data_IF_774281758893
#
_entry.id   IF_774281758893
#
_cell.length_a   1.000
_cell.length_b   1.000
_cell.length_c   1.000
_cell.angle_alpha   90.00
_cell.angle_beta   90.00
_cell.angle_gamma   90.00
#
_symmetry.space_group_name_H-M   'P 1'
#
loop_
_entity.id
_entity.type
_entity.pdbx_description
1 polymer ?
#
# COMPACT_ATOMS: atom_id res chain seq x y z
N UNK A 1 18.97 -2.75 -41.64
CA UNK A 1 18.33 -2.06 -40.91
C UNK A 1 17.12 -2.90 -39.80
N UNK A 2 17.67 -2.61 -38.40
CA UNK A 2 16.56 -2.64 -37.20
C UNK A 2 17.35 -1.95 -36.21
N UNK A 3 17.16 -0.92 -35.64
CA UNK A 3 17.14 -0.19 -34.56
C UNK A 3 16.52 -0.10 -33.76
N UNK A 4 16.75 -1.16 -32.56
CA UNK A 4 15.14 -1.62 -31.86
C UNK A 4 15.21 -0.22 -30.63
N UNK A 5 13.75 0.58 -30.69
CA UNK A 5 13.63 1.73 -29.89
C UNK A 5 13.53 0.90 -28.82
N UNK A 6 14.41 0.67 -27.77
CA UNK A 6 14.32 0.92 -26.33
C UNK A 6 13.54 2.16 -25.79
N UNK A 7 12.39 2.16 -25.92
CA UNK A 7 11.51 3.39 -25.66
C UNK A 7 10.38 2.79 -24.67
N UNK A 8 10.26 2.22 -23.71
CA UNK A 8 8.71 2.30 -22.90
C UNK A 8 8.72 2.62 -21.43
N UNK A 9 10.03 2.57 -20.95
CA UNK A 9 9.52 2.61 -19.39
C UNK A 9 9.92 3.70 -18.70
N UNK A 10 11.02 4.87 -19.74
CA UNK A 10 10.41 6.21 -18.89
C UNK A 10 9.69 6.81 -19.24
N UNK A 11 8.78 7.04 -20.57
CA UNK A 11 7.50 7.61 -20.82
C UNK A 11 6.09 6.82 -19.60
N UNK A 12 6.69 5.55 -19.15
CA UNK A 12 5.13 5.49 -18.40
C UNK A 12 5.74 5.59 -16.90
N UNK A 13 7.27 6.03 -16.67
CA UNK A 13 7.58 6.40 -14.86
C UNK A 13 7.09 7.81 -14.94
N UNK A 14 7.50 8.61 -15.88
CA UNK A 14 7.05 10.38 -15.90
C UNK A 14 5.25 10.33 -16.19
N UNK A 15 4.77 9.34 -16.76
CA UNK A 15 2.99 9.40 -17.10
C UNK A 15 2.98 9.30 -15.45
N UNK A 16 2.94 8.31 -14.59
CA UNK A 16 2.66 7.91 -13.67
C UNK A 16 2.92 9.38 -12.47
N UNK A 17 4.45 9.75 -12.52
CA UNK A 17 4.71 11.13 -11.51
C UNK A 17 3.81 12.33 -12.31
N UNK A 18 3.13 12.58 -13.56
CA UNK A 18 2.21 13.53 -13.34
C UNK A 18 1.38 13.19 -12.57
N UNK A 19 0.81 11.61 -12.79
CA UNK A 19 -0.98 11.60 -12.12
C UNK A 19 -0.66 11.52 -10.52
N UNK A 20 0.66 11.49 -9.97
CA UNK A 20 0.69 11.46 -8.61
C UNK A 20 0.71 13.12 -7.82
N UNK A 21 1.39 13.95 -8.58
CA UNK A 21 1.65 15.02 -8.68
C UNK A 21 0.49 15.98 -8.88
N UNK A 22 -0.40 15.50 -9.77
CA UNK A 22 -2.11 16.46 -9.87
C UNK A 22 -2.81 15.89 -9.06
N UNK A 23 -2.68 14.99 -8.54
CA UNK A 23 -3.62 14.12 -7.19
C UNK A 23 -3.27 15.04 -5.59
N UNK A 24 -1.92 15.14 -5.64
CA UNK A 24 -1.17 16.09 -4.62
C UNK A 24 -1.14 18.06 -4.55
N UNK A 25 -1.55 18.31 -5.81
CA UNK A 25 -1.24 19.70 -6.16
C UNK A 25 -2.85 20.18 -5.55
N UNK A 26 -1.94 21.57 -4.28
CA UNK A 26 -2.82 22.18 -3.44
C UNK A 26 -3.35 21.65 -2.26
N UNK A 27 -3.10 19.98 -1.95
CA UNK A 27 -3.39 19.39 -1.13
C UNK A 27 -2.79 18.91 -0.21
N UNK A 28 -1.42 19.32 -0.23
CA UNK A 28 -0.01 18.92 0.60
C UNK A 28 1.10 19.88 0.47
N UNK A 29 1.90 19.91 1.30
CA UNK A 29 3.47 20.62 0.97
C UNK A 29 4.23 20.08 -0.19
N UNK A 30 5.06 21.26 -0.14
CA UNK A 30 5.99 20.52 -1.40
C UNK A 30 6.52 19.44 -1.16
N UNK A 31 7.35 19.41 0.20
CA UNK A 31 7.96 18.57 1.24
C UNK A 31 7.52 16.96 1.04
N UNK A 32 6.07 17.22 1.42
CA UNK A 32 5.68 15.77 1.62
C UNK A 32 4.97 15.67 0.09
N UNK A 33 4.72 16.20 -1.09
CA UNK A 33 4.60 15.79 -2.40
C UNK A 33 6.03 15.00 -3.05
N UNK A 34 6.99 15.80 -2.82
CA UNK A 34 8.39 14.76 -3.66
C UNK A 34 8.36 13.41 -2.79
N UNK A 35 7.86 13.61 -1.86
CA UNK A 35 8.56 11.92 -0.68
C UNK A 35 6.83 11.48 -1.22
N UNK A 36 5.98 11.45 -1.56
CA UNK A 36 5.10 10.29 -2.38
C UNK A 36 5.03 10.37 -3.52
N UNK A 37 5.63 10.89 -3.99
CA UNK A 37 5.82 10.77 -5.26
C UNK A 37 7.49 9.93 -5.94
N UNK A 38 8.31 9.82 -4.77
CA UNK A 38 9.64 9.47 -4.72
C UNK A 38 9.10 8.03 -4.60
N UNK A 39 7.95 7.76 -3.27
CA UNK A 39 7.83 6.40 -2.53
C UNK A 39 6.93 5.69 -3.59
N UNK A 40 6.07 6.39 -4.39
CA UNK A 40 4.79 5.81 -5.20
C UNK A 40 5.78 5.43 -6.68
N UNK A 41 6.54 5.95 -7.09
CA UNK A 41 7.19 5.51 -8.22
C UNK A 41 8.06 4.51 -7.74
N UNK A 42 8.85 4.23 -7.01
CA UNK A 42 9.75 3.34 -6.73
C UNK A 42 8.85 2.19 -6.08
N UNK A 43 7.43 2.47 -5.65
CA UNK A 43 6.46 0.96 -5.25
C UNK A 43 6.09 0.48 -6.32
N UNK A 44 5.37 1.51 -7.54
CA UNK A 44 5.16 1.18 -8.23
C UNK A 44 5.80 0.43 -9.75
N UNK A 45 7.09 0.68 -9.38
CA UNK A 45 7.86 -0.13 -10.32
C UNK A 45 8.12 -1.76 -9.75
N UNK A 46 7.64 -2.25 -8.38
CA UNK A 46 7.18 -3.00 -7.98
C UNK A 46 6.13 -4.08 -7.26
N UNK A 47 5.16 -3.29 -8.23
CA UNK A 47 3.84 -3.78 -8.19
C UNK A 47 3.06 -3.38 -6.97
N UNK A 48 3.47 -2.26 -6.23
CA UNK A 48 2.54 -1.95 -4.98
C UNK A 48 1.56 -0.72 -5.35
N UNK A 49 0.39 -0.95 -4.52
CA UNK A 49 -0.81 -0.07 -4.90
C UNK A 49 0.42 1.41 -4.35
N UNK A 50 -0.52 2.66 -5.63
CA UNK A 50 0.10 3.88 -4.51
C UNK A 50 -1.03 4.78 -3.83
N UNK A 51 -1.63 4.53 -4.04
CA UNK A 51 -3.29 5.21 -3.57
C UNK A 51 -3.12 5.41 -2.03
N UNK A 52 -2.76 4.38 -1.61
CA UNK A 52 -2.89 4.40 -0.21
C UNK A 52 -1.99 5.31 0.67
N UNK A 53 -0.77 5.68 -0.17
CA UNK A 53 0.29 7.09 0.19
C UNK A 53 -0.28 8.23 -0.16
N UNK A 54 -0.81 8.55 -1.09
CA UNK A 54 -1.46 9.81 -1.71
C UNK A 54 -2.40 10.24 -0.50
N UNK A 55 -3.32 8.92 -0.33
CA UNK A 55 -4.51 9.12 0.39
C UNK A 55 -3.92 9.36 1.80
N UNK A 56 -3.05 8.74 2.49
CA UNK A 56 -2.50 9.39 3.62
C UNK A 56 -1.79 10.66 3.83
N UNK A 57 -0.99 11.11 2.53
CA UNK A 57 -0.64 12.44 2.69
C UNK A 57 -1.56 13.50 2.57
N UNK A 58 -2.78 13.38 1.87
CA UNK A 58 -3.62 14.23 2.08
C UNK A 58 -4.47 14.81 3.29
N UNK A 59 -5.10 13.44 3.92
CA UNK A 59 -5.01 12.95 5.01
C UNK A 59 -4.26 13.78 6.11
N UNK A 60 -3.52 13.50 6.14
CA UNK A 60 -2.48 14.56 7.50
C UNK A 60 -2.48 16.00 7.02
N UNK A 61 -2.46 16.35 5.68
CA UNK A 61 -2.48 18.06 5.44
C UNK A 61 -3.67 18.37 5.85
N UNK A 62 -5.26 17.60 5.19
CA UNK A 62 -6.09 18.28 5.89
C UNK A 62 -6.52 17.97 7.12
N UNK A 63 -5.38 17.05 8.05
CA UNK A 63 -5.48 17.68 9.45
C UNK A 63 -4.63 18.81 10.47
N UNK A 64 -4.24 19.41 9.33
CA UNK A 64 -3.21 20.28 9.66
C UNK A 64 -1.92 19.33 10.40
N UNK A 65 -1.65 18.39 10.67
CA UNK A 65 -0.64 17.19 11.25
C UNK A 65 1.00 18.24 10.59
N UNK A 66 1.62 18.36 11.03
CA UNK A 66 3.24 18.54 10.68
C UNK A 66 3.92 17.90 9.53
N UNK A 67 3.99 18.21 8.80
CA UNK A 67 4.85 17.91 7.25
C UNK A 67 6.07 16.83 7.66
N UNK A 68 6.49 16.85 9.15
CA UNK A 68 7.76 15.87 9.71
C UNK A 68 6.58 14.70 10.06
N UNK A 69 5.69 14.40 10.57
CA UNK A 69 4.62 13.57 11.08
C UNK A 69 4.10 12.78 10.06
N UNK A 70 3.65 14.19 8.83
CA UNK A 70 2.77 13.42 7.49
C UNK A 70 4.08 12.40 6.82
N UNK A 71 5.17 12.87 6.79
CA UNK A 71 5.91 12.28 5.93
C UNK A 71 6.63 10.44 6.84
N UNK A 72 6.90 10.64 8.15
CA UNK A 72 6.96 9.43 8.80
C UNK A 72 5.53 8.44 8.59
N UNK A 73 4.09 9.21 8.45
CA UNK A 73 3.22 8.51 8.77
C UNK A 73 3.04 7.58 6.68
N UNK A 74 3.77 8.26 6.42
CA UNK A 74 3.37 8.02 4.76
C UNK A 74 4.70 6.97 4.66
N UNK A 75 5.68 7.13 5.09
CA UNK A 75 7.13 6.15 5.20
C UNK A 75 6.22 4.64 5.91
N UNK A 76 6.18 5.14 6.87
CA UNK A 76 5.29 3.77 8.06
C UNK A 76 3.89 2.89 6.21
N UNK A 77 3.23 3.58 5.88
CA UNK A 77 2.51 3.18 4.64
C UNK A 77 3.73 2.43 3.71
N UNK A 78 4.15 2.95 3.17
CA UNK A 78 4.75 2.24 2.51
C UNK A 78 5.72 0.87 2.86
N UNK A 79 6.42 1.13 4.05
CA UNK A 79 6.79 -0.41 4.34
C UNK A 79 6.06 -1.53 4.78
N UNK A 80 4.27 -0.85 5.33
CA UNK A 80 3.04 -2.00 5.55
C UNK A 80 2.73 -2.25 4.50
N UNK A 81 2.74 -1.53 3.17
CA UNK A 81 2.47 -2.37 1.57
C UNK A 81 3.53 -3.30 1.06
N UNK A 82 4.97 -3.05 1.61
CA UNK A 82 5.76 -4.26 1.65
C UNK A 82 5.70 -5.16 2.04
N UNK A 83 5.04 -4.84 3.31
CA UNK A 83 5.15 -6.46 4.61
C UNK A 83 4.00 -6.98 3.89
N UNK A 84 2.27 -6.59 3.40
CA UNK A 84 1.59 -7.12 3.01
C UNK A 84 1.74 -8.10 1.97
N UNK A 85 2.37 -7.23 1.23
CA UNK A 85 2.85 -7.97 -0.64
C UNK A 85 3.83 -9.06 -0.40
N UNK A 86 4.74 -9.17 0.89
CA UNK A 86 5.85 -10.61 1.16
C UNK A 86 4.49 -10.98 1.57
N UNK A 87 3.71 -10.87 2.43
CA UNK A 87 2.63 -11.58 3.43
C UNK A 87 2.25 -12.77 2.21
N UNK A 88 1.37 -11.72 1.55
CA UNK A 88 0.05 -12.79 0.17
C UNK A 88 1.44 -13.24 -0.53
N UNK A 89 2.08 -12.86 -1.03
CA UNK A 89 3.05 -13.79 -1.83
C UNK A 89 3.58 -15.38 -1.40
N UNK A 90 4.15 -15.05 0.34
CA UNK A 90 4.46 -16.37 1.11
C UNK A 90 2.54 -17.33 1.22
N UNK A 91 1.47 -16.81 1.25
CA UNK A 91 0.46 -17.53 1.46
C UNK A 91 0.08 -17.72 0.21
N UNK A 92 0.85 -17.74 -1.31
CA UNK A 92 0.41 -18.01 -2.49
C UNK A 92 -0.11 -17.12 -3.08
N UNK A 93 -0.38 -16.25 -2.96
CA UNK A 93 -1.17 -15.27 -3.62
C UNK A 93 -0.09 -14.30 -4.98
N UNK A 94 -0.27 -14.22 -5.90
CA UNK A 94 -0.30 -13.01 -6.70
C UNK A 94 0.18 -11.44 -6.22
N UNK A 95 0.84 -10.74 -7.00
CA UNK A 95 0.68 -9.25 -6.81
C UNK A 95 -0.92 -8.36 -6.93
N UNK A 96 -1.78 -8.68 -6.03
CA UNK A 96 -3.13 -8.04 -6.58
C UNK A 96 -3.23 -6.66 -5.64
N UNK A 97 -3.28 -5.64 -6.41
CA UNK A 97 -2.98 -4.52 -5.54
C UNK A 97 -4.17 -3.67 -4.48
N UNK A 98 -5.33 -4.76 -4.46
CA UNK A 98 -6.28 -4.36 -3.89
C UNK A 98 -6.13 -5.24 -2.32
N UNK A 99 -5.79 -6.70 -2.71
CA UNK A 99 -5.18 -7.03 -2.06
C UNK A 99 -3.94 -6.84 -0.48
N UNK A 100 -3.25 -6.58 -1.62
CA UNK A 100 -1.93 -5.54 -0.47
C UNK A 100 -2.60 -4.42 0.51
N UNK A 101 -3.44 -3.63 -0.91
CA UNK A 101 -3.75 -2.46 0.31
C UNK A 101 -4.60 -2.76 1.42
N UNK A 102 -5.56 -4.24 1.44
CA UNK A 102 -6.43 -4.39 2.91
C UNK A 102 -5.52 -4.71 3.84
N UNK A 103 -4.36 -5.80 2.87
CA UNK A 103 -3.06 -6.15 4.18
C UNK A 103 -2.69 -4.91 4.67
N UNK A 104 -2.16 -4.26 4.58
CA UNK A 104 -1.48 -3.14 4.33
C UNK A 104 -2.24 -1.97 5.94
N UNK A 105 -3.62 -2.14 5.80
CA UNK A 105 -5.32 -1.78 6.37
C UNK A 105 -4.83 -2.62 7.61
N UNK A 106 -4.85 -3.65 7.81
CA UNK A 106 -4.60 -4.95 8.21
C UNK A 106 -3.77 -4.67 9.35
N UNK A 107 -2.56 -4.70 8.80
CA UNK A 107 -1.33 -4.47 9.62
C UNK A 107 -1.31 -2.87 10.64
N UNK A 108 -1.83 -2.08 10.39
CA UNK A 108 -1.96 -0.80 10.80
C UNK A 108 -3.17 -0.93 11.83
N UNK A 109 -4.33 -2.15 11.47
CA UNK A 109 -5.15 -2.42 12.46
C UNK A 109 -4.75 -3.03 13.51
N UNK A 110 -3.90 -3.76 13.51
CA UNK A 110 -2.95 -4.80 14.60
C UNK A 110 -3.00 -5.93 14.16
N UNK A 111 -3.09 -6.58 12.94
CA UNK A 111 -2.80 -8.10 12.09
C UNK A 111 -1.51 -8.16 12.22
N UNK A 112 -0.61 -9.46 12.59
CA UNK A 112 0.77 -9.36 12.25
C UNK A 112 0.73 -9.97 10.87
N UNK A 113 1.95 -9.62 10.07
CA UNK A 113 2.19 -10.26 9.12
C UNK A 113 2.10 -12.25 8.72
N UNK A 114 1.93 -12.78 10.23
CA UNK A 114 1.36 -14.13 9.92
C UNK A 114 -0.07 -14.65 10.24
N UNK A 115 -0.65 -13.36 10.54
CA UNK A 115 -2.24 -13.53 10.41
C UNK A 115 -2.33 -13.57 8.71
N UNK A 116 -1.96 -12.14 8.40
CA UNK A 116 -2.10 -12.14 6.62
C UNK A 116 -1.33 -13.25 5.77
N UNK A 117 -0.43 -14.14 5.86
CA UNK A 117 0.16 -15.13 5.31
C UNK A 117 -0.95 -16.14 5.35
N UNK A 118 -1.75 -16.32 6.80
CA UNK A 118 -2.67 -17.44 6.97
C UNK A 118 -4.28 -17.29 6.42
N UNK A 119 -4.58 -15.72 6.31
CA UNK A 119 -5.71 -15.84 5.67
C UNK A 119 -5.57 -15.94 4.26
N UNK A 120 -4.06 -15.64 3.59
CA UNK A 120 -3.97 -15.93 2.12
C UNK A 120 -3.69 -17.39 1.85
N UNK A 121 -3.24 -17.86 2.19
CA UNK A 121 -3.13 -19.45 2.57
C UNK A 121 -4.79 -19.98 1.95
N UNK A 122 -5.81 -19.60 3.02
CA UNK A 122 -7.40 -20.28 3.31
C UNK A 122 -7.99 -19.02 1.63
N UNK A 123 -7.73 -17.97 1.46
CA UNK A 123 -8.06 -17.35 0.85
C UNK A 123 -8.00 -17.74 -0.52
N UNK A 124 -9.25 -18.44 -1.43
CA UNK A 124 -9.37 -18.79 -2.63
C UNK A 124 -9.23 -17.90 -3.67
N UNK A 125 -9.99 -16.87 -3.35
CA UNK A 125 -9.44 -15.74 -4.54
C UNK A 125 -9.22 -14.53 -3.82
N UNK A 126 -8.75 -13.77 -4.41
CA UNK A 126 -8.16 -12.12 -4.31
C UNK A 126 -8.88 -10.99 -3.92
N UNK A 127 -10.11 -11.28 -4.32
CA UNK A 127 -11.35 -10.49 -4.08
C UNK A 127 -12.48 -10.98 -2.16
N UNK A 128 -12.39 -12.45 -2.29
CA UNK A 128 -12.51 -12.80 -1.37
C UNK A 128 -11.84 -12.44 0.21
N UNK A 129 -10.39 -12.64 0.00
CA UNK A 129 -9.33 -12.27 0.95
C UNK A 129 -9.58 -10.62 0.99
N UNK A 130 -9.55 -9.57 -0.30
CA UNK A 130 -9.73 -8.19 -0.23
C UNK A 130 -10.30 -7.84 1.34
N UNK A 131 -11.90 -8.20 1.12
CA UNK A 131 -12.60 -8.14 1.87
C UNK A 131 -12.34 -9.18 3.14
N UNK A 132 -11.99 -10.04 3.55
CA UNK A 132 -11.47 -10.77 4.47
C UNK A 132 -10.69 -10.14 5.34
N UNK A 133 -9.21 -9.57 4.54
CA UNK A 133 -8.42 -8.82 5.28
C UNK A 133 -9.38 -7.42 5.61
N UNK A 134 -10.19 -6.61 5.23
CA UNK A 134 -10.15 -5.31 5.93
C UNK A 134 -11.79 -5.84 6.99
N UNK A 135 -12.15 -6.53 6.99
CA UNK A 135 -12.57 -7.24 7.81
C UNK A 135 -11.96 -7.82 9.22
N UNK A 136 -11.28 -8.50 8.90
CA UNK A 136 -10.19 -8.37 9.91
C UNK A 136 -8.90 -7.92 10.44
N UNK A 137 -9.21 -6.79 9.70
CA UNK A 137 -8.09 -5.40 10.19
C UNK A 137 -9.35 -5.11 11.00
N UNK A 138 -10.77 -4.63 10.94
CA UNK A 138 -11.76 -3.70 11.13
C UNK A 138 -11.87 -4.91 12.97
N UNK A 139 -11.87 -5.61 13.03
CA UNK A 139 -12.18 -6.96 13.86
C UNK A 139 -11.16 -6.29 14.96
N UNK A 140 -10.14 -6.20 14.64
CA UNK A 140 -8.05 -6.25 15.35
C UNK A 140 -8.35 -4.62 15.88
N UNK A 141 -9.01 -3.98 15.29
CA UNK A 141 -8.79 -2.60 15.31
C UNK A 141 -10.00 -1.78 16.61
N UNK A 142 -10.71 -3.26 16.68
CA UNK A 142 -12.50 -3.13 18.12
C UNK A 142 -11.70 -3.55 19.13
N UNK A 143 -10.60 -4.64 18.70
CA UNK A 143 -9.92 -5.40 20.21
C UNK A 143 -10.70 -6.78 19.92
N UNK A 144 -11.21 -7.16 19.06
CA UNK A 144 -11.43 -8.91 18.89
C UNK A 144 -10.02 -9.43 19.04
N UNK A 145 -9.65 -10.71 19.77
CA UNK A 145 -8.63 -11.32 19.06
C UNK A 145 -8.35 -11.67 17.90
N UNK A 146 -7.49 -12.32 17.46
CA UNK A 146 -7.26 -13.32 16.32
C UNK A 146 -7.71 -14.54 17.30
N UNK A 147 -8.40 -15.57 16.23
CA UNK A 147 -9.00 -17.24 16.85
C UNK A 147 -7.61 -17.54 17.05
N UNK A 148 -7.54 -17.92 17.89
CA UNK A 148 -6.44 -19.11 18.45
C UNK A 148 -6.16 -20.42 17.55
N UNK A 149 -5.51 -20.75 17.01
CA UNK A 149 -4.98 -22.19 16.52
C UNK A 149 -5.37 -23.18 17.44
N UNK A 150 -5.91 -23.97 17.26
CA UNK A 150 -6.08 -25.48 17.88
C UNK A 150 -4.93 -25.24 17.55
N UNK A 151 -4.28 -26.04 19.15
CA UNK A 151 -2.62 -26.97 19.06
C UNK A 151 -3.01 -28.22 18.70
#
# INVERSE_FOLDING_TARGET
MLTLLAVPLTLLSMQQQGAIAQRLAGRVSPSVATLVEQLGTTGSERGLPVDPLIQKAIEGSAKGIPDDRVVAAVRMVAAQLDTAAAALREGGLGSDTLAVAAGAFAITAGLSRNDITALARVGARPQVLTVGLRVAGTLAALGVPPAESPQ
#
